data_IF_647998318365
#
_entry.id   IF_647998318365
#
_cell.length_a   1.000
_cell.length_b   1.000
_cell.length_c   1.000
_cell.angle_alpha   90.00
_cell.angle_beta   90.00
_cell.angle_gamma   90.00
#
_symmetry.space_group_name_H-M   'P 1'
#
loop_
_entity.id
_entity.type
_entity.pdbx_description
1 polymer ?
#
# COMPACT_ATOMS: atom_id res chain seq x y z
N UNK A 1 -5.79 -1.51 -15.29
CA UNK A 1 -4.67 -1.39 -15.45
C UNK A 1 -4.13 -0.96 -13.56
N UNK A 2 -3.58 -2.49 -12.99
CA UNK A 2 -3.34 -2.82 -11.99
C UNK A 2 -1.85 -1.74 -11.07
N UNK A 3 -2.06 -0.51 -10.64
CA UNK A 3 -0.47 0.35 -11.18
C UNK A 3 0.17 0.71 -9.85
N UNK A 4 -0.14 -0.13 -8.74
CA UNK A 4 1.20 0.17 -7.65
C UNK A 4 1.96 -0.95 -7.26
N UNK A 5 1.39 -2.21 -7.84
CA UNK A 5 2.45 -3.17 -7.50
C UNK A 5 3.31 -3.33 -8.72
N UNK A 6 2.87 -2.76 -9.79
CA UNK A 6 3.92 -2.64 -11.00
C UNK A 6 4.51 -1.12 -10.98
N UNK A 7 4.18 -0.19 -9.90
CA UNK A 7 4.80 1.22 -9.97
C UNK A 7 6.12 0.68 -9.22
N UNK A 8 6.22 -0.34 -8.39
CA UNK A 8 7.71 -1.02 -8.51
C UNK A 8 8.41 -1.72 -9.06
N UNK A 9 7.70 -1.95 -10.46
CA UNK A 9 8.54 -2.00 -11.80
C UNK A 9 8.96 -1.60 -12.53
N UNK A 10 8.70 -0.13 -12.33
CA UNK A 10 8.88 0.97 -13.10
C UNK A 10 9.99 2.10 -12.47
N UNK A 11 11.53 2.56 -12.96
CA UNK A 11 12.16 3.09 -12.57
C UNK A 11 11.93 4.05 -12.12
N UNK A 12 12.44 4.59 -10.89
CA UNK A 12 12.14 5.30 -9.84
C UNK A 12 12.05 6.91 -10.08
N UNK A 13 12.18 7.28 -11.44
CA UNK A 13 11.58 8.39 -11.73
C UNK A 13 9.95 8.54 -12.05
N UNK A 14 9.20 7.31 -12.30
CA UNK A 14 7.85 7.32 -12.31
C UNK A 14 6.71 7.14 -11.47
N UNK A 15 7.43 7.55 -10.12
CA UNK A 15 6.52 8.01 -9.21
C UNK A 15 5.83 9.35 -9.14
N UNK A 16 6.70 10.16 -9.36
CA UNK A 16 6.76 11.82 -10.03
C UNK A 16 5.98 12.31 -11.05
N UNK A 17 5.85 10.83 -11.85
CA UNK A 17 5.43 11.19 -13.11
C UNK A 17 3.76 10.76 -13.10
N UNK A 18 3.72 9.32 -12.71
CA UNK A 18 2.31 9.49 -12.43
C UNK A 18 1.61 9.40 -11.68
N UNK A 19 1.92 10.82 -10.49
CA UNK A 19 1.33 11.51 -9.93
C UNK A 19 1.08 12.84 -10.35
N UNK A 20 2.01 13.56 -11.55
CA UNK A 20 1.49 14.59 -12.12
C UNK A 20 0.26 13.95 -13.14
N UNK A 21 0.44 12.84 -14.00
CA UNK A 21 -0.78 12.41 -14.64
C UNK A 21 -1.89 12.08 -13.49
N UNK A 22 -1.81 11.74 -12.46
CA UNK A 22 -2.77 11.92 -11.62
C UNK A 22 -3.54 13.42 -11.13
N UNK A 23 -2.21 14.11 -10.62
CA UNK A 23 -3.04 15.58 -10.49
C UNK A 23 -3.87 16.59 -11.20
N UNK A 24 -3.52 16.00 -13.17
CA UNK A 24 -4.32 16.21 -13.62
C UNK A 24 -5.41 16.10 -13.40
N UNK A 25 -6.01 14.36 -13.28
CA UNK A 25 -7.13 13.65 -13.29
C UNK A 25 -8.11 14.26 -11.76
N UNK A 26 -6.73 14.25 -10.84
CA UNK A 26 -7.15 15.05 -9.50
C UNK A 26 -8.20 16.54 -9.49
N UNK A 27 -7.31 17.41 -10.35
CA UNK A 27 -8.22 18.95 -10.56
C UNK A 27 -9.53 18.58 -11.40
N UNK A 28 -9.66 17.78 -12.42
CA UNK A 28 -10.75 17.45 -13.37
C UNK A 28 -11.85 16.55 -12.28
N UNK A 29 -11.01 16.35 -11.47
CA UNK A 29 -12.53 14.70 -10.52
C UNK A 29 -12.97 15.78 -9.21
N UNK A 30 -12.09 16.66 -8.76
CA UNK A 30 -12.40 17.80 -7.57
C UNK A 30 -13.36 18.70 -8.23
N UNK A 31 -13.31 19.39 -9.56
CA UNK A 31 -14.17 20.25 -10.12
C UNK A 31 -15.51 19.44 -10.67
N UNK A 32 -15.31 18.45 -11.01
CA UNK A 32 -16.44 17.11 -11.11
C UNK A 32 -17.34 17.27 -9.94
N UNK A 33 -16.59 16.66 -8.68
CA UNK A 33 -17.35 16.40 -7.45
C UNK A 33 -17.70 17.90 -6.91
N UNK A 34 -17.11 19.10 -7.20
CA UNK A 34 -17.76 20.43 -6.36
C UNK A 34 -18.98 21.07 -7.35
N UNK A 35 -18.75 20.32 -8.94
CA UNK A 35 -20.03 20.77 -9.70
C UNK A 35 -21.59 19.88 -9.88
N UNK A 36 -21.28 19.44 -8.37
CA UNK A 36 -22.46 18.76 -8.30
C UNK A 36 -23.50 19.98 -7.37
N UNK A 37 -24.93 19.93 -8.38
CA UNK A 37 -26.10 21.05 -7.61
C UNK A 37 -26.33 20.60 -6.57
N UNK A 38 -26.00 21.52 -5.29
CA UNK A 38 -26.79 21.40 -3.84
C UNK A 38 -28.17 21.21 -4.13
N UNK A 39 -28.80 20.10 -4.06
CA UNK A 39 -29.68 19.75 -4.36
C UNK A 39 -30.68 20.62 -2.41
N UNK A 40 -30.91 21.69 -2.39
CA UNK A 40 -31.69 22.35 -1.24
C UNK A 40 -32.27 21.63 -0.45
N UNK A 41 -32.06 20.70 0.75
CA UNK A 41 -32.57 19.99 1.45
C UNK A 41 -33.34 21.00 2.67
N UNK A 42 -34.28 21.03 2.28
CA UNK A 42 -35.18 21.53 3.16
C UNK A 42 -35.14 21.34 4.19
N UNK A 43 -34.65 21.61 5.79
CA UNK A 43 -34.73 21.75 7.13
C UNK A 43 -35.76 21.66 7.76
N UNK A 44 -36.97 20.39 8.03
CA UNK A 44 -37.18 20.45 9.14
C UNK A 44 -37.12 20.04 10.64
N UNK A 45 -37.24 20.88 11.50
CA UNK A 45 -36.69 20.54 13.17
C UNK A 45 -37.85 20.24 13.08
N UNK A 46 -37.59 18.88 14.77
CA UNK A 46 -38.10 18.88 15.60
C UNK A 46 -37.32 18.80 16.84
N UNK A 47 -37.96 19.70 18.16
CA UNK A 47 -37.86 19.84 19.37
C UNK A 47 -36.96 18.98 20.48
N UNK A 48 -35.93 19.35 20.73
CA UNK A 48 -35.48 18.71 22.18
C UNK A 48 -36.23 18.44 23.19
N UNK A 49 -36.75 17.59 23.78
CA UNK A 49 -37.12 17.53 25.75
C UNK A 49 -35.69 16.77 26.15
N UNK A 50 -35.58 17.57 27.09
CA UNK A 50 -35.04 17.80 28.89
C UNK A 50 -35.52 16.46 29.72
N UNK A 51 -34.87 15.36 29.69
CA UNK A 51 -35.29 14.98 31.22
C UNK A 51 -33.92 14.37 31.59
N UNK A 52 -33.66 14.90 32.82
CA UNK A 52 -31.93 14.56 33.94
C UNK A 52 -33.27 13.09 34.71
N UNK A 53 -32.34 12.09 34.76
CA UNK A 53 -32.63 11.66 36.26
C UNK A 53 -30.96 10.59 36.57
N UNK A 54 -30.53 11.30 37.88
CA UNK A 54 -29.53 10.75 38.16
C UNK A 54 -30.21 9.44 39.24
N UNK A 55 -29.03 8.23 39.67
CA UNK A 55 -29.27 7.40 40.65
C UNK A 55 -27.77 6.43 40.42
N UNK A 56 -26.63 6.39 41.03
CA UNK A 56 -25.97 6.26 42.41
C UNK A 56 -26.10 4.30 42.50
N UNK A 57 -24.61 4.14 42.87
CA UNK A 57 -24.65 3.02 43.59
C UNK A 57 -24.50 1.68 43.06
N UNK A 58 -23.15 0.97 43.30
CA UNK A 58 -22.54 -0.08 44.31
C UNK A 58 -21.40 -0.64 43.24
N UNK A 59 -20.11 -0.69 43.59
CA UNK A 59 -18.99 -1.34 43.62
C UNK A 59 -19.44 -2.79 43.99
N UNK A 60 -19.42 -4.26 43.98
CA UNK A 60 -19.28 -5.50 44.19
C UNK A 60 -18.17 -5.65 44.41
N UNK A 61 -16.73 -6.19 45.01
CA UNK A 61 -15.79 -6.76 45.26
C UNK A 61 -16.12 -7.97 45.41
N UNK A 62 -16.07 -9.17 44.72
CA UNK A 62 -16.18 -10.44 45.32
C UNK A 62 -15.07 -10.78 45.22
N UNK A 63 -14.99 -11.45 46.93
CA UNK A 63 -13.45 -12.01 47.39
C UNK A 63 -14.22 -13.64 47.38
N UNK A 64 -13.84 -13.81 45.96
CA UNK A 64 -13.91 -15.70 46.35
C UNK A 64 -13.26 -16.25 47.38
N UNK A 65 -13.46 -16.94 48.41
CA UNK A 65 -13.09 -17.63 49.06
C UNK A 65 -12.85 -18.90 48.68
N UNK A 66 -11.40 -19.36 49.10
CA UNK A 66 -11.01 -20.85 48.42
C UNK A 66 -11.64 -21.89 49.31
N UNK A 67 -12.40 -22.74 49.32
CA UNK A 67 -13.04 -23.53 50.01
C UNK A 67 -12.01 -24.86 49.67
N UNK A 68 -10.78 -25.26 49.97
CA UNK A 68 -10.22 -26.79 50.19
C UNK A 68 -11.02 -27.68 50.03
N UNK A 69 -10.83 -28.65 48.90
CA UNK A 69 -11.41 -29.97 48.66
C UNK A 69 -10.15 -30.29 48.18
N UNK A 70 -9.92 -31.68 48.68
CA UNK A 70 -9.00 -32.70 47.90
C UNK A 70 -8.72 -32.90 46.66
N UNK A 71 -8.50 -32.76 45.29
CA UNK A 71 -8.82 -32.95 44.18
C UNK A 71 -8.76 -34.64 44.39
N UNK A 72 -9.92 -35.65 43.87
CA UNK A 72 -9.69 -37.17 43.41
C UNK A 72 -9.02 -36.98 42.54
N UNK A 73 -8.29 -37.72 42.01
CA UNK A 73 -7.31 -38.34 40.83
C UNK A 73 -8.10 -37.80 39.74
N UNK A 74 -8.02 -37.15 38.78
CA UNK A 74 -8.07 -37.01 37.66
C UNK A 74 -7.77 -38.07 36.39
N UNK A 75 -8.58 -39.01 36.10
CA UNK A 75 -7.76 -39.75 34.97
C UNK A 75 -7.25 -38.59 33.78
N UNK A 76 -6.08 -38.91 32.86
CA UNK A 76 -5.65 -38.00 31.70
C UNK A 76 -6.53 -37.49 30.99
N UNK A 77 -7.40 -36.57 30.48
CA UNK A 77 -8.22 -36.17 29.75
C UNK A 77 -6.76 -36.51 28.17
N UNK A 78 -7.15 -37.45 27.02
CA UNK A 78 -6.39 -37.33 26.15
C UNK A 78 -6.22 -35.86 25.51
N UNK A 79 -4.78 -35.37 25.37
CA UNK A 79 -4.36 -34.36 24.96
C UNK A 79 -4.94 -33.78 23.90
N UNK A 80 -6.20 -32.78 23.58
CA UNK A 80 -6.63 -32.08 23.09
C UNK A 80 -5.09 -31.68 22.03
N UNK A 81 -5.12 -32.34 20.59
CA UNK A 81 -3.79 -31.83 20.12
C UNK A 81 -4.28 -30.53 19.30
N UNK A 82 -3.07 -29.74 19.44
CA UNK A 82 -3.51 -27.95 19.22
C UNK A 82 -4.10 -28.39 17.67
N UNK A 83 -5.11 -27.97 17.25
CA UNK A 83 -5.55 -27.50 16.12
C UNK A 83 -4.51 -26.82 15.23
N UNK A 84 -4.04 -27.32 14.07
CA UNK A 84 -3.21 -26.99 13.16
C UNK A 84 -3.20 -25.08 12.52
N UNK A 85 -2.00 -24.48 12.69
CA UNK A 85 -2.35 -23.57 12.81
C UNK A 85 -2.89 -22.74 11.22
N UNK A 86 -3.66 -22.41 11.05
CA UNK A 86 -4.50 -22.05 10.03
C UNK A 86 -4.02 -20.49 9.55
N UNK A 87 -3.67 -20.10 7.94
CA UNK A 87 -3.61 -18.77 7.69
C UNK A 87 -5.00 -17.61 8.46
N UNK A 88 -6.13 -18.79 8.52
CA UNK A 88 -7.33 -17.45 9.25
C UNK A 88 -7.00 -17.58 10.75
N UNK A 89 -6.70 -18.73 11.47
CA UNK A 89 -6.40 -18.77 13.06
C UNK A 89 -4.85 -17.30 13.17
N UNK A 90 -4.45 -17.67 12.33
CA UNK A 90 -3.02 -16.63 12.12
C UNK A 90 -3.25 -15.12 12.30
N UNK A 91 -4.62 -14.81 11.05
CA UNK A 91 -4.81 -13.51 10.86
C UNK A 91 -5.67 -13.03 11.92
N UNK A 92 -6.92 -13.63 12.62
CA UNK A 92 -7.39 -13.42 13.60
C UNK A 92 -6.49 -13.39 14.75
N UNK A 93 -5.20 -13.81 15.24
CA UNK A 93 -4.79 -13.67 16.11
C UNK A 93 -3.44 -12.61 15.85
N UNK A 94 -2.74 -12.00 14.46
CA UNK A 94 -2.80 -10.63 14.34
C UNK A 94 -3.66 -9.61 14.73
N UNK A 95 -5.18 -10.19 14.32
CA UNK A 95 -5.85 -8.68 14.02
C UNK A 95 -6.12 -8.32 15.83
N UNK A 96 -5.74 -9.74 16.80
CA UNK A 96 -5.92 -9.11 18.60
C UNK A 96 -4.97 -8.34 18.67
N UNK A 97 -3.88 -8.44 18.25
CA UNK A 97 -2.59 -8.35 18.51
C UNK A 97 -2.54 -6.67 17.81
N UNK A 98 -3.05 -6.53 16.47
CA UNK A 98 -2.93 -4.70 16.10
C UNK A 98 -4.47 -4.56 16.77
N UNK A 99 -5.12 -4.66 17.61
CA UNK A 99 -5.98 -3.96 18.22
C UNK A 99 -5.63 -3.57 19.91
N UNK A 100 -4.59 -4.27 20.18
CA UNK A 100 -3.63 -3.54 21.54
C UNK A 100 -2.97 -3.18 21.58
N UNK A 101 -2.16 -2.22 19.89
CA UNK A 101 -1.49 -1.44 19.79
C UNK A 101 -1.29 0.09 20.28
N UNK A 102 -0.70 0.54 21.17
CA UNK A 102 -0.92 2.66 21.58
C UNK A 102 -1.52 2.97 20.48
N UNK A 103 -2.48 3.50 20.36
CA UNK A 103 -3.24 4.43 19.37
C UNK A 103 -2.17 5.94 19.66
N UNK A 104 -1.50 5.93 18.45
CA UNK A 104 -0.19 6.66 18.43
C UNK A 104 -0.24 8.07 17.43
N UNK A 105 0.01 9.03 17.39
CA UNK A 105 0.00 10.23 16.58
C UNK A 105 1.32 10.78 16.46
N UNK A 106 1.50 11.44 14.82
CA UNK A 106 2.86 12.67 14.49
C UNK A 106 2.50 13.28 13.67
N UNK A 107 3.07 14.06 13.75
CA UNK A 107 3.44 14.92 12.48
C UNK A 107 3.15 14.74 11.09
N UNK A 108 4.27 13.75 10.89
CA UNK A 108 4.61 13.17 9.65
C UNK A 108 4.24 11.16 9.95
N UNK A 109 4.17 10.82 8.45
CA UNK A 109 4.14 9.48 9.14
C UNK A 109 5.25 9.02 7.71
N UNK A 110 6.51 8.14 8.82
CA UNK A 110 7.56 7.86 8.19
C UNK A 110 7.56 6.53 7.52
N UNK A 111 8.41 6.40 6.68
CA UNK A 111 8.49 4.43 6.07
C UNK A 111 9.84 4.93 5.55
N UNK A 112 10.76 3.61 5.76
CA UNK A 112 11.74 3.31 5.18
C UNK A 112 11.65 1.89 4.22
N UNK A 113 11.91 1.73 3.32
CA UNK A 113 11.66 0.77 2.37
C UNK A 113 13.08 0.17 1.83
N UNK A 114 13.55 -1.00 1.68
CA UNK A 114 14.42 -1.46 0.16
C UNK A 114 13.24 -2.25 -0.37
N UNK A 115 13.66 -1.63 -1.87
CA UNK A 115 12.70 -2.54 -2.69
C UNK A 115 14.08 -3.33 -3.78
N UNK A 116 13.36 -4.09 -4.35
CA UNK A 116 13.99 -5.41 -5.37
C UNK A 116 13.39 -5.67 -6.30
N UNK A 117 13.60 -5.05 -7.81
CA UNK A 117 12.72 -5.04 -8.53
C UNK A 117 13.42 -5.54 -9.94
N UNK A 118 12.53 -6.36 -10.40
CA UNK A 118 13.27 -6.64 -12.14
C UNK A 118 13.22 -5.36 -12.97
N UNK A 119 14.14 -5.25 -13.74
CA UNK A 119 14.76 -4.12 -14.47
C UNK A 119 13.98 -5.02 -15.87
N UNK A 120 13.40 -3.96 -16.40
CA UNK A 120 12.23 -4.75 -17.78
C UNK A 120 13.23 -4.12 -19.32
N UNK A 121 13.90 -2.45 -18.84
CA UNK A 121 14.12 -2.56 -19.78
C UNK A 121 15.11 -1.21 -19.44
N UNK A 122 16.15 -0.40 -20.40
CA UNK A 122 16.99 0.19 -20.28
C UNK A 122 16.39 1.80 -19.27
N UNK A 123 16.97 1.87 -18.04
CA UNK A 123 15.95 3.45 -17.45
C UNK A 123 16.50 4.03 -18.89
N UNK A 124 17.49 4.87 -18.79
CA UNK A 124 17.41 5.64 -20.06
C UNK A 124 16.84 6.03 -21.32
N UNK A 125 16.48 5.11 -21.56
CA UNK A 125 15.80 5.12 -23.30
C UNK A 125 14.66 5.42 -23.37
N UNK A 126 13.72 4.79 -21.89
CA UNK A 126 12.86 5.09 -21.30
C UNK A 126 12.11 6.17 -20.89
N UNK A 127 12.94 7.00 -20.46
CA UNK A 127 13.03 8.37 -19.64
C UNK A 127 13.43 9.15 -20.99
N UNK A 128 14.17 9.20 -21.57
CA UNK A 128 14.45 10.32 -23.04
C UNK A 128 13.22 9.98 -23.81
N UNK A 129 12.38 9.06 -23.88
CA UNK A 129 11.26 8.56 -24.92
C UNK A 129 9.77 9.47 -24.18
N UNK A 130 9.53 9.48 -22.75
CA UNK A 130 9.17 9.68 -21.84
C UNK A 130 9.30 11.74 -21.73
N UNK A 131 10.44 12.29 -21.41
CA UNK A 131 10.75 13.01 -21.61
C UNK A 131 10.40 13.86 -23.17
N UNK A 132 10.42 13.51 -24.02
CA UNK A 132 10.86 14.35 -25.45
C UNK A 132 8.60 14.02 -25.48
N UNK A 133 7.92 13.08 -25.29
CA UNK A 133 6.75 13.02 -25.35
C UNK A 133 6.26 14.46 -24.53
N UNK A 134 6.42 14.21 -23.25
CA UNK A 134 6.11 15.39 -22.77
C UNK A 134 6.21 17.02 -22.87
N UNK A 135 7.53 17.50 -23.42
CA UNK A 135 8.04 18.38 -24.38
C UNK A 135 7.39 18.51 -25.24
N UNK A 136 7.10 18.15 -25.91
CA UNK A 136 5.89 17.80 -27.43
C UNK A 136 4.54 17.85 -26.43
N UNK A 137 3.86 17.97 -25.54
CA UNK A 137 2.82 18.26 -24.93
C UNK A 137 2.28 19.36 -24.35
N UNK A 138 3.74 19.68 -23.96
CA UNK A 138 4.02 21.17 -23.08
C UNK A 138 3.74 22.12 -24.26
N UNK A 139 4.50 22.02 -25.56
CA UNK A 139 4.42 22.70 -26.53
C UNK A 139 2.84 22.57 -27.30
N UNK A 140 2.35 21.18 -27.75
CA UNK A 140 1.10 21.62 -27.49
C UNK A 140 -0.18 22.16 -26.84
N UNK A 141 0.60 22.48 -25.57
CA UNK A 141 -0.58 22.89 -24.85
C UNK A 141 -0.61 24.62 -24.98
N UNK A 142 0.72 24.82 -25.01
CA UNK A 142 0.84 26.58 -25.59
C UNK A 142 0.27 26.72 -26.51
N UNK A 143 -0.38 26.25 -27.35
CA UNK A 143 -0.73 26.72 -29.11
C UNK A 143 -2.51 26.74 -28.26
N UNK A 144 -2.90 25.99 -27.61
CA UNK A 144 -4.08 25.57 -27.43
C UNK A 144 -4.66 26.69 -26.47
N UNK A 145 -4.37 27.34 -25.87
CA UNK A 145 -4.61 28.42 -24.74
C UNK A 145 -6.35 29.25 -25.19
N UNK A 146 -7.37 28.27 -24.06
CA UNK A 146 -8.27 29.25 -24.28
C UNK A 146 -9.14 28.30 -25.09
N UNK A 147 -9.00 27.33 -25.34
CA UNK A 147 -9.59 25.96 -26.33
C UNK A 147 -9.59 24.50 -25.30
N UNK A 148 -11.05 24.50 -24.20
CA UNK A 148 -10.66 23.65 -23.13
C UNK A 148 -11.04 22.48 -23.73
N UNK A 149 -11.50 21.81 -25.07
CA UNK A 149 -12.01 20.80 -25.67
C UNK A 149 -10.74 20.35 -26.28
N UNK A 150 -10.13 21.05 -26.81
CA UNK A 150 -8.74 20.79 -27.88
C UNK A 150 -7.81 20.06 -26.65
N UNK A 151 -7.61 21.23 -25.61
CA UNK A 151 -6.82 20.69 -24.46
C UNK A 151 -6.87 19.49 -23.97
N UNK A 152 -8.39 19.13 -23.29
CA UNK A 152 -8.85 17.48 -23.45
C UNK A 152 -8.45 16.47 -24.12
N UNK A 153 -8.91 17.07 -25.64
CA UNK A 153 -8.42 16.03 -26.34
C UNK A 153 -6.84 15.51 -26.79
N UNK A 154 -6.30 16.74 -26.42
CA UNK A 154 -4.65 16.85 -26.23
C UNK A 154 -3.99 15.83 -25.54
N UNK A 155 -4.51 16.07 -24.31
CA UNK A 155 -4.29 15.39 -23.01
C UNK A 155 -4.53 13.91 -23.44
N UNK A 156 -5.86 13.89 -23.44
CA UNK A 156 -6.09 11.96 -24.04
C UNK A 156 -5.45 11.40 -24.61
N UNK A 157 -4.80 11.98 -26.09
CA UNK A 157 -3.49 11.75 -26.59
C UNK A 157 -2.19 11.47 -26.15
N UNK A 158 -2.19 12.07 -24.98
CA UNK A 158 -1.02 11.99 -24.45
C UNK A 158 -0.84 10.86 -23.47
N UNK A 159 -1.91 10.81 -23.07
CA UNK A 159 -1.93 9.22 -21.78
C UNK A 159 -1.73 8.21 -22.82
N UNK A 160 -2.87 8.01 -23.83
CA UNK A 160 -2.82 6.95 -24.74
C UNK A 160 -1.10 6.80 -24.95
N UNK A 161 -0.20 7.55 -25.72
CA UNK A 161 1.10 7.64 -25.96
C UNK A 161 1.74 7.21 -24.71
N UNK A 162 1.82 7.72 -23.82
CA UNK A 162 2.19 7.12 -22.33
C UNK A 162 1.67 5.62 -22.11
N UNK A 163 0.52 5.49 -22.41
CA UNK A 163 0.57 4.02 -22.68
C UNK A 163 1.18 3.23 -23.10
N UNK A 164 0.96 3.41 -24.95
CA UNK A 164 2.16 2.57 -25.62
C UNK A 164 3.48 2.34 -25.48
N UNK A 165 4.10 3.75 -24.53
CA UNK A 165 5.36 3.59 -24.01
C UNK A 165 5.37 2.75 -23.21
N UNK A 166 4.55 2.34 -22.31
CA UNK A 166 4.47 1.66 -21.10
C UNK A 166 4.33 -0.02 -21.57
N UNK A 167 3.59 0.04 -22.96
CA UNK A 167 3.10 -1.39 -22.79
C UNK A 167 4.05 -2.40 -23.59
N UNK A 168 4.86 -1.53 -24.91
CA UNK A 168 5.61 -2.01 -25.60
C UNK A 168 6.19 -1.06 -26.50
N UNK A 169 6.39 0.33 -25.97
CA UNK A 169 7.38 0.75 -26.74
C UNK A 169 9.07 0.97 -26.37
N UNK A 170 9.26 0.05 -25.60
CA UNK A 170 10.41 -0.11 -25.40
C UNK A 170 10.79 -1.77 -25.37
N UNK A 171 11.63 -2.01 -26.00
CA UNK A 171 12.12 -3.34 -25.93
C UNK A 171 12.09 -3.72 -24.20
N UNK A 172 11.91 -5.02 -24.21
CA UNK A 172 12.83 -5.65 -23.05
C UNK A 172 13.86 -6.22 -23.30
N UNK A 173 14.76 -6.54 -21.54
CA UNK A 173 15.38 -6.63 -21.84
C UNK A 173 16.20 -8.54 -22.42
N UNK A 174 16.54 -8.25 -22.98
CA UNK A 174 16.88 -10.16 -23.34
C UNK A 174 18.04 -11.09 -22.17
N UNK A 175 17.82 -10.17 -21.05
CA UNK A 175 18.61 -11.06 -19.85
C UNK A 175 17.85 -10.77 -18.48
N UNK A 176 17.84 -11.16 -17.53
CA UNK A 176 17.00 -11.53 -16.41
C UNK A 176 18.17 -10.23 -15.05
N UNK A 177 18.23 -9.36 -15.28
CA UNK A 177 18.13 -8.25 -13.34
C UNK A 177 17.61 -7.64 -13.02
N UNK A 178 18.05 -7.18 -12.07
CA UNK A 178 16.99 -6.58 -11.10
C UNK A 178 17.83 -5.48 -10.63
N UNK A 179 17.38 -4.72 -9.93
CA UNK A 179 17.44 -3.20 -9.33
C UNK A 179 17.50 -3.74 -7.61
N UNK A 180 18.19 -3.35 -6.62
CA UNK A 180 17.69 -2.84 -5.06
C UNK A 180 17.97 -1.76 -5.08
N UNK A 181 16.90 -0.77 -3.73
CA UNK A 181 17.56 0.34 -3.63
C UNK A 181 16.65 0.55 -2.26
N UNK A 182 17.31 1.49 -0.93
CA UNK A 182 16.67 2.35 -0.39
C UNK A 182 15.99 3.42 -0.61
N UNK A 183 14.50 3.86 -0.12
CA UNK A 183 13.78 4.45 -0.12
C UNK A 183 13.39 4.91 1.35
N UNK A 184 13.14 6.42 1.45
CA UNK A 184 12.45 7.01 2.90
C UNK A 184 11.62 8.00 2.45
N UNK A 185 10.74 7.84 3.10
CA UNK A 185 9.58 9.13 2.82
C UNK A 185 9.02 9.32 3.99
N UNK A 186 8.78 10.82 4.41
CA UNK A 186 8.22 11.77 5.67
C UNK A 186 6.95 11.84 4.81
N UNK A 187 5.77 11.35 5.21
CA UNK A 187 4.37 12.12 4.20
C UNK A 187 3.94 12.91 5.64
N UNK A 188 3.49 14.39 5.30
CA UNK A 188 2.75 15.39 5.95
C UNK A 188 1.33 14.57 6.70
N UNK A 189 1.22 14.67 7.86
CA UNK A 189 -0.95 14.71 8.20
C UNK A 189 -1.24 15.69 8.15
N UNK A 190 -0.83 16.69 7.72
CA UNK A 190 -1.70 18.27 7.02
C UNK A 190 -1.57 18.46 6.02
N UNK A 191 -2.41 18.52 5.26
CA UNK A 191 -2.39 19.01 3.78
C UNK A 191 -1.68 20.32 3.83
N UNK A 192 -1.16 20.87 2.68
CA UNK A 192 -0.22 21.98 2.37
C UNK A 192 1.03 21.73 3.25
N UNK A 193 1.40 21.19 4.43
CA UNK A 193 2.58 20.93 4.42
C UNK A 193 4.33 19.66 3.52
N UNK A 194 5.16 20.36 3.46
CA UNK A 194 6.37 19.41 2.91
C UNK A 194 6.64 18.39 3.48
N UNK A 195 6.33 17.59 2.83
CA UNK A 195 6.83 16.37 2.62
C UNK A 195 8.23 15.82 2.17
N UNK A 196 9.04 14.86 2.20
CA UNK A 196 10.64 14.51 2.05
C UNK A 196 10.46 12.85 1.63
N UNK A 197 11.46 13.14 0.17
CA UNK A 197 11.41 11.61 -0.20
C UNK A 197 13.20 11.90 -0.13
N UNK A 198 13.69 10.56 0.27
CA UNK A 198 14.90 10.28 -0.16
C UNK A 198 15.40 8.93 -0.97
N UNK A 199 15.79 8.55 -2.78
CA UNK A 199 15.56 7.61 -2.80
C UNK A 199 17.33 7.13 -3.40
N UNK A 200 17.18 5.87 -3.79
CA UNK A 200 18.53 5.77 -4.70
C UNK A 200 19.85 5.76 -3.58
N UNK A 201 19.36 5.38 -1.98
CA UNK A 201 20.54 5.35 -0.85
C UNK A 201 21.57 4.66 -1.32
N UNK A 202 21.45 3.81 -1.72
CA UNK A 202 22.14 1.81 -1.66
C UNK A 202 22.10 0.85 -3.04
N UNK A 203 22.47 1.85 -3.92
CA UNK A 203 21.61 1.34 -5.58
C UNK A 203 22.69 -0.01 -5.33
N UNK A 204 21.85 -1.25 -5.97
CA UNK A 204 22.40 -2.38 -6.01
C UNK A 204 21.73 -2.95 -7.72
N UNK A 205 22.76 -3.73 -8.26
CA UNK A 205 22.14 -4.51 -9.73
C UNK A 205 22.82 -5.70 -9.23
N UNK A 206 21.61 -6.84 -10.10
CA UNK A 206 22.09 -8.05 -9.84
C UNK A 206 21.07 -8.76 -11.07
N UNK A 207 22.50 -10.24 -11.09
CA UNK A 207 21.61 -11.02 -12.72
C UNK A 207 21.26 -11.86 -12.01
N UNK A 208 20.05 -12.68 -13.12
CA UNK A 208 19.02 -13.86 -12.17
C UNK A 208 20.12 -14.70 -12.53
N UNK A 209 21.44 -14.79 -13.38
CA UNK A 209 22.43 -16.06 -13.50
C UNK A 209 23.63 -15.51 -13.71
N UNK A 210 25.03 -16.52 -14.12
CA UNK A 210 25.55 -15.53 -14.58
C UNK A 210 25.92 -15.89 -15.89
N UNK A 211 25.06 -16.01 -16.80
CA UNK A 211 24.68 -15.90 -17.95
C UNK A 211 24.25 -15.03 -18.64
N UNK A 212 23.33 -14.21 -17.23
CA UNK A 212 22.65 -13.01 -17.62
C UNK A 212 23.69 -11.72 -17.76
N UNK A 213 24.54 -11.95 -16.76
CA UNK A 213 25.70 -10.93 -16.68
C UNK A 213 26.75 -10.82 -17.92
N UNK A 214 26.63 -11.77 -18.37
CA UNK A 214 27.60 -12.20 -19.81
C UNK A 214 26.85 -11.53 -21.15
N UNK A 215 25.35 -12.07 -21.36
CA UNK A 215 24.77 -11.27 -21.83
C UNK A 215 24.44 -9.75 -21.81
N UNK A 216 24.20 -9.30 -20.51
CA UNK A 216 24.49 -8.19 -20.37
C UNK A 216 25.59 -7.24 -20.76
N UNK A 217 26.94 -8.08 -20.46
CA UNK A 217 28.03 -7.21 -21.07
C UNK A 217 28.08 -7.25 -22.23
N UNK A 218 27.83 -8.61 -23.04
CA UNK A 218 27.74 -8.67 -24.48
C UNK A 218 26.83 -7.52 -24.87
N UNK A 219 25.64 -7.01 -24.54
CA UNK A 219 24.59 -5.97 -25.19
C UNK A 219 25.66 -4.39 -24.85
N UNK A 220 26.61 -3.98 -24.27
CA UNK A 220 27.53 -3.16 -23.81
C UNK A 220 27.06 -2.47 -23.12
N UNK A 221 27.00 -3.31 -21.73
CA UNK A 221 26.72 -2.87 -20.21
C UNK A 221 25.95 -1.53 -20.40
N UNK A 222 24.95 -1.48 -20.68
CA UNK A 222 24.11 -0.25 -20.27
C UNK A 222 23.72 0.12 -18.81
N UNK A 223 23.35 1.13 -18.25
CA UNK A 223 22.99 1.23 -16.93
C UNK A 223 21.48 0.95 -17.06
N UNK A 224 21.34 0.25 -15.75
CA UNK A 224 20.41 -0.40 -15.21
C UNK A 224 19.56 0.14 -13.81
N UNK A 225 20.42 0.98 -13.68
CA UNK A 225 19.76 1.98 -12.32
C UNK A 225 20.43 3.25 -12.33
N UNK A 226 19.81 4.37 -11.51
CA UNK A 226 20.30 5.93 -11.48
C UNK A 226 20.76 5.72 -10.18
N UNK A 227 22.27 5.45 -10.26
CA UNK A 227 22.75 5.72 -8.53
C UNK A 227 23.28 6.72 -7.88
N UNK A 228 22.52 7.65 -8.56
CA UNK A 228 22.60 8.85 -7.43
C UNK A 228 21.79 8.86 -6.53
N UNK A 229 21.95 9.28 -5.02
CA UNK A 229 20.84 9.05 -4.17
C UNK A 229 20.36 10.78 -5.02
N UNK A 230 18.76 10.82 -4.40
CA UNK A 230 17.72 11.77 -4.52
C UNK A 230 17.00 12.11 -3.57
N UNK A 231 17.03 13.42 -3.12
CA UNK A 231 16.24 14.13 -2.05
C UNK A 231 15.60 14.98 -2.92
N UNK A 232 14.01 15.23 -2.43
CA UNK A 232 12.19 15.61 -3.15
C UNK A 232 12.20 16.10 -1.76
N UNK A 233 11.93 17.24 -1.75
CA UNK A 233 10.86 18.05 -0.53
C UNK A 233 10.27 18.88 -1.31
N UNK A 234 8.75 18.47 -1.03
CA UNK A 234 7.55 19.23 -1.35
C UNK A 234 6.16 19.04 -0.86
N UNK A 235 5.30 19.83 -1.12
CA UNK A 235 4.57 19.83 -0.51
C UNK A 235 3.12 18.59 -0.91
N UNK A 236 3.65 18.04 -2.41
CA UNK A 236 2.86 17.51 -3.03
C UNK A 236 1.77 16.15 -2.28
N UNK A 237 0.25 15.93 -1.99
CA UNK A 237 -0.28 14.87 -2.11
C UNK A 237 0.09 13.79 -2.43
N UNK A 238 0.44 13.06 -2.36
CA UNK A 238 1.19 11.24 -2.63
C UNK A 238 0.22 10.61 -2.35
N UNK A 239 -0.32 9.99 -3.15
CA UNK A 239 -1.95 8.85 -3.08
C UNK A 239 -1.16 8.01 -2.52
N UNK A 240 -2.10 7.04 -1.45
CA UNK A 240 -2.18 5.76 -0.93
C UNK A 240 -1.70 4.80 -1.76
N UNK A 241 -3.14 4.84 -2.27
CA UNK A 241 -3.02 3.65 -3.35
C UNK A 241 -3.88 4.22 -4.67
N UNK A 242 -3.23 3.77 -5.57
CA UNK A 242 -3.75 4.02 -7.20
C UNK A 242 -4.47 3.62 -7.51
N UNK A 243 -5.29 2.77 -6.97
CA UNK A 243 -6.63 2.11 -7.22
C UNK A 243 -7.52 2.37 -6.86
N UNK A 244 -7.39 3.33 -5.27
CA UNK A 244 -8.11 3.86 -4.17
C UNK A 244 -8.02 5.32 -4.47
N UNK A 245 -7.81 6.26 -5.52
CA UNK A 245 -7.56 7.75 -5.47
C UNK A 245 -8.32 8.45 -4.13
N UNK A 246 -9.62 7.82 -3.90
CA UNK A 246 -10.14 8.28 -2.62
C UNK A 246 -9.91 8.43 -1.40
N UNK A 247 -8.91 7.07 -1.48
CA UNK A 247 -8.03 6.71 0.00
C UNK A 247 -6.50 7.63 0.15
N UNK A 248 -6.43 8.68 1.18
CA UNK A 248 -5.56 8.83 1.54
C UNK A 248 -4.97 9.31 3.25
N UNK A 249 -3.41 9.85 3.28
CA UNK A 249 -3.47 10.18 4.15
C UNK A 249 -4.27 11.28 5.24
N UNK A 250 -4.90 11.81 4.82
CA UNK A 250 -6.15 12.57 5.59
C UNK A 250 -7.24 12.17 5.92
N UNK A 251 -7.30 10.94 5.19
CA UNK A 251 -9.01 10.30 5.48
C UNK A 251 -9.15 9.09 6.23
N UNK A 252 -7.46 8.74 6.10
CA UNK A 252 -7.34 6.85 7.06
C UNK A 252 -8.13 6.98 8.49
N UNK A 253 -7.68 8.03 9.33
CA UNK A 253 -8.65 8.14 10.19
C UNK A 253 -9.95 7.72 10.30
N UNK A 254 -10.64 8.15 9.29
CA UNK A 254 -11.98 7.83 9.34
C UNK A 254 -12.75 6.60 8.72
N UNK A 255 -11.20 5.40 8.53
CA UNK A 255 -12.48 4.40 8.31
C UNK A 255 -12.83 3.83 9.20
N UNK A 256 -13.44 2.50 8.94
CA UNK A 256 -14.18 2.04 10.31
C UNK A 256 -13.16 1.24 10.70
N UNK A 257 -13.43 1.03 12.46
CA UNK A 257 -12.81 -0.25 13.43
C UNK A 257 -13.25 -1.00 13.07
N UNK A 258 -14.74 -1.45 12.65
CA UNK A 258 -15.60 -2.30 12.71
C UNK A 258 -15.14 -3.38 11.84
N UNK A 259 -15.12 -4.60 11.88
CA UNK A 259 -15.06 -5.55 10.71
C UNK A 259 -15.83 -5.29 9.50
N UNK A 260 -17.05 -5.51 10.07
CA UNK A 260 -18.20 -5.76 8.96
C UNK A 260 -18.35 -3.90 7.97
N UNK A 261 -18.16 -2.76 8.88
CA UNK A 261 -18.63 -1.77 8.51
C UNK A 261 -16.90 -1.61 7.57
N UNK A 262 -16.10 -2.07 8.18
CA UNK A 262 -14.51 -1.89 7.02
C UNK A 262 -15.05 -3.04 5.61
N UNK A 263 -15.03 -4.11 5.99
CA UNK A 263 -15.35 -4.71 4.22
C UNK A 263 -16.49 -3.80 3.91
N UNK A 264 -18.03 -3.56 4.11
CA UNK A 264 -18.70 -3.07 3.25
C UNK A 264 -17.91 -1.22 2.65
N UNK A 265 -16.88 -1.08 3.32
CA UNK A 265 -16.57 0.48 3.01
C UNK A 265 -15.59 -0.13 1.89
N UNK A 266 -14.64 -1.37 1.66
CA UNK A 266 -13.67 -1.84 1.00
C UNK A 266 -14.10 -2.36 -0.57
N UNK A 267 -15.25 -2.70 -0.21
CA UNK A 267 -16.17 -3.34 -1.62
C UNK A 267 -16.56 -2.62 -1.97
N UNK A 268 -17.23 -0.89 -1.49
CA UNK A 268 -17.74 0.15 -2.17
C UNK A 268 -16.38 0.87 -2.84
N UNK A 269 -15.35 0.46 -2.11
CA UNK A 269 -13.85 1.39 -2.70
C UNK A 269 -13.56 0.49 -4.11
N UNK A 270 -13.70 -1.22 -4.29
CA UNK A 270 -13.39 -2.13 -5.18
C UNK A 270 -14.31 -1.54 -6.56
N UNK A 271 -16.01 -1.56 -6.24
CA UNK A 271 -16.83 -1.20 -7.23
C UNK A 271 -16.72 0.48 -7.86
N UNK A 272 -16.08 0.91 -7.15
CA UNK A 272 -15.55 2.04 -7.87
C UNK A 272 -13.86 2.57 -8.16
N UNK A 273 -13.53 1.35 -8.07
CA UNK A 273 -11.99 1.20 -8.76
C UNK A 273 -11.62 1.05 -10.12
N UNK A 274 -11.08 2.11 -10.82
CA UNK A 274 -10.94 1.94 -12.19
C UNK A 274 -11.03 1.07 -12.75
N UNK A 275 -10.32 0.05 -12.35
CA UNK A 275 -9.34 -0.85 -12.53
C UNK A 275 -10.55 -2.50 -12.37
N UNK A 276 -11.67 -2.10 -11.55
CA UNK A 276 -12.11 -3.31 -10.64
C UNK A 276 -12.99 -4.11 -12.07
N UNK A 277 -12.74 -4.01 -13.42
CA UNK A 277 -13.32 -4.96 -14.45
C UNK A 277 -12.12 -6.05 -15.03
N UNK A 278 -10.99 -5.77 -14.19
CA UNK A 278 -9.74 -6.81 -14.79
C UNK A 278 -9.25 -7.62 -13.69
N UNK A 279 -9.62 -7.03 -12.36
CA UNK A 279 -9.33 -7.69 -11.24
C UNK A 279 -9.94 -8.45 -10.30
N UNK A 280 -9.75 -9.81 -10.00
CA UNK A 280 -10.60 -10.52 -9.21
C UNK A 280 -10.56 -9.71 -7.86
N UNK A 281 -11.40 -10.03 -6.95
CA UNK A 281 -11.70 -9.29 -5.62
C UNK A 281 -11.45 -9.74 -4.38
N UNK A 282 -10.61 -10.82 -4.85
CA UNK A 282 -9.56 -11.22 -3.48
C UNK A 282 -8.06 -10.56 -3.50
N UNK A 283 -7.74 -10.33 -5.15
CA UNK A 283 -6.27 -10.41 -5.51
C UNK A 283 -6.38 -8.64 -5.04
N UNK A 284 -7.57 -7.62 -5.52
CA UNK A 284 -7.78 -6.30 -4.97
C UNK A 284 -7.81 -5.81 -3.88
N UNK A 285 -8.37 -6.84 -2.71
CA UNK A 285 -8.27 -6.88 -1.26
C UNK A 285 -7.07 -6.59 -1.17
N UNK A 286 -6.48 -7.90 -0.85
CA UNK A 286 -4.86 -8.09 -0.67
C UNK A 286 -3.79 -7.11 -0.90
N UNK A 287 -3.58 -6.73 -2.49
CA UNK A 287 -3.50 -5.44 -2.87
C UNK A 287 -3.74 -4.23 -2.21
N UNK A 288 -4.76 -3.91 -1.69
CA UNK A 288 -5.36 -2.58 -0.98
C UNK A 288 -5.09 -2.64 0.52
N UNK A 289 -4.82 -4.49 0.95
CA UNK A 289 -4.60 -4.76 2.17
C UNK A 289 -2.73 -4.09 3.14
N UNK A 290 -2.05 -4.30 0.86
CA UNK A 290 -0.48 -4.01 1.59
C UNK A 290 -0.35 -1.88 2.01
N UNK A 291 -1.78 -1.41 0.74
CA UNK A 291 -1.08 -0.15 0.72
C UNK A 291 -2.02 0.21 2.30
N UNK A 292 -2.67 -0.08 2.85
CA UNK A 292 -3.30 -0.01 3.89
C UNK A 292 -2.41 -0.49 5.14
N UNK A 293 -2.35 -1.59 5.14
CA UNK A 293 -0.69 -1.93 6.41
C UNK A 293 0.60 -1.18 6.30
N UNK A 294 1.13 -0.32 5.13
CA UNK A 294 1.89 0.62 5.27
C UNK A 294 1.57 1.91 5.53
N UNK A 295 0.53 2.44 6.21
CA UNK A 295 -0.01 3.43 6.58
C UNK A 295 -0.54 3.54 7.86
N UNK A 296 -0.24 4.77 8.69
CA UNK A 296 -1.34 5.33 9.78
C UNK A 296 -2.63 4.58 10.24
N UNK A 297 -2.79 3.49 10.74
CA UNK A 297 -4.00 3.49 10.97
C UNK A 297 -4.76 3.33 11.92
N UNK A 298 -5.61 3.14 13.00
CA UNK A 298 -5.98 3.21 14.18
C UNK A 298 -6.35 1.57 14.52
N UNK A 299 -5.14 1.69 15.70
CA UNK A 299 -5.20 0.04 15.96
C UNK A 299 -6.81 -1.01 16.15
N UNK A 300 -8.16 -0.49 16.33
CA UNK A 300 -9.27 -0.91 15.76
C UNK A 300 -9.31 -1.28 13.97
N UNK A 301 -9.13 -0.29 13.18
CA UNK A 301 -8.80 -0.60 11.99
C UNK A 301 -7.97 -1.29 11.50
N UNK A 302 -7.11 -1.65 11.86
CA UNK A 302 -5.78 -2.28 11.71
C UNK A 302 -6.40 -4.18 12.12
N UNK A 303 -6.80 -3.95 13.01
CA UNK A 303 -7.35 -5.21 13.75
C UNK A 303 -8.77 -5.75 12.64
N UNK A 304 -9.71 -4.75 12.45
CA UNK A 304 -10.72 -4.92 11.66
C UNK A 304 -10.29 -5.26 10.11
N UNK A 305 -9.17 -5.17 9.51
CA UNK A 305 -8.42 -5.38 8.19
C UNK A 305 -7.77 -6.62 8.09
N UNK A 306 -7.22 -6.90 9.19
CA UNK A 306 -7.05 -8.12 9.55
C UNK A 306 -7.99 -9.43 9.31
N UNK A 307 -9.19 -9.07 10.26
CA UNK A 307 -10.48 -9.91 10.46
C UNK A 307 -10.99 -9.87 9.32
N UNK A 308 -11.27 -9.19 8.10
CA UNK A 308 -11.70 -9.20 6.79
C UNK A 308 -10.97 -9.89 6.00
N UNK A 309 -9.25 -9.92 6.15
CA UNK A 309 -8.65 -10.64 5.56
C UNK A 309 -8.90 -12.53 6.03
N UNK A 310 -8.67 -12.56 7.22
CA UNK A 310 -8.80 -13.63 7.61
C UNK A 310 -9.93 -14.74 7.02
N UNK A 311 -11.05 -13.80 6.77
CA UNK A 311 -12.31 -14.56 6.05
C UNK A 311 -12.35 -14.96 4.49
N UNK A 312 -11.24 -14.34 3.65
CA UNK A 312 -10.86 -14.78 2.65
C UNK A 312 -10.59 -16.50 2.21
N UNK A 313 -11.21 -16.77 1.01
CA UNK A 313 -11.36 -18.03 0.83
C UNK A 313 -9.80 -18.63 0.39
N UNK A 314 -9.18 -17.91 -0.48
CA UNK A 314 -7.95 -17.88 -0.87
C UNK A 314 -6.75 -17.86 -0.38
N UNK A 315 -6.69 -18.19 0.95
CA UNK A 315 -4.98 -17.15 1.38
C UNK A 315 -4.16 -18.61 1.88
N UNK A 316 -3.18 -18.82 1.32
CA UNK A 316 -2.48 -20.27 1.79
C UNK A 316 -1.58 -19.56 2.96
N UNK A 317 -0.83 -20.21 3.77
CA UNK A 317 -0.10 -20.28 4.91
C UNK A 317 0.88 -21.32 4.19
N UNK A 318 2.06 -20.69 4.60
CA UNK A 318 3.12 -20.95 4.21
C UNK A 318 4.07 -21.10 5.43
N UNK A 319 3.53 -20.52 6.34
CA UNK A 319 4.59 -20.83 7.86
C UNK A 319 5.50 -19.71 8.32
N UNK A 320 6.45 -20.18 9.64
CA UNK A 320 7.56 -19.18 9.84
C UNK A 320 8.36 -19.14 8.72
N UNK A 321 9.23 -17.92 8.07
CA UNK A 321 9.97 -17.43 6.97
C UNK A 321 10.79 -16.34 7.94
N UNK A 322 12.32 -16.24 6.88
CA UNK A 322 12.88 -14.80 6.85
C UNK A 322 12.98 -13.68 6.10
N UNK A 323 12.44 -12.34 6.41
CA UNK A 323 12.46 -11.87 5.44
C UNK A 323 13.65 -11.40 4.83
N UNK A 324 14.09 -10.62 3.57
CA UNK A 324 14.95 -9.99 3.15
C UNK A 324 16.20 -9.62 4.09
N UNK A 325 15.65 -9.46 5.04
CA UNK A 325 16.34 -8.36 6.46
C UNK A 325 16.54 -9.39 7.65
N UNK A 326 16.60 -10.54 7.34
CA UNK A 326 16.99 -11.89 8.00
C UNK A 326 15.83 -11.79 9.68
N UNK A 327 14.78 -11.00 9.94
CA UNK A 327 13.89 -10.77 10.36
C UNK A 327 12.76 -12.29 10.18
N UNK A 328 12.31 -12.91 11.45
CA UNK A 328 11.35 -14.07 11.75
C UNK A 328 9.72 -13.35 11.39
N UNK A 329 9.36 -14.37 10.36
CA UNK A 329 8.01 -13.25 10.24
C UNK A 329 7.22 -14.73 9.82
N UNK A 330 5.80 -14.76 9.54
CA UNK A 330 4.31 -15.63 9.02
C UNK A 330 4.56 -15.47 7.41
N UNK A 331 4.82 -16.27 6.74
CA UNK A 331 4.37 -15.94 5.60
C UNK A 331 3.02 -16.60 4.58
N UNK A 332 2.40 -15.38 3.91
CA UNK A 332 0.86 -15.94 3.43
C UNK A 332 1.31 -15.41 1.99
N UNK A 333 0.25 -16.30 1.32
CA UNK A 333 0.46 -16.23 -0.33
C UNK A 333 -1.37 -15.98 -0.25
N UNK A 334 -1.78 -15.20 -1.68
CA UNK A 334 -2.77 -15.06 -2.00
C UNK A 334 -2.41 -15.56 -3.89
N UNK A 335 -3.34 -16.42 -4.70
CA UNK A 335 -3.11 -15.94 -5.96
C UNK A 335 -4.03 -14.08 -6.44
N UNK A 336 -3.26 -13.07 -7.59
CA UNK A 336 -4.58 -12.28 -7.84
C UNK A 336 -4.45 -12.50 -9.45
N UNK A 337 -5.11 -11.46 -9.87
CA UNK A 337 -5.41 -11.41 -11.01
C UNK A 337 -4.26 -11.61 -12.43
N UNK A 338 -4.21 -12.07 -13.38
CA UNK A 338 -3.02 -12.24 -14.51
C UNK A 338 -2.27 -13.11 -14.07
N UNK A 339 -2.61 -14.41 -13.64
CA UNK A 339 -1.45 -15.26 -13.17
C UNK A 339 -0.16 -14.04 -11.63
N UNK A 340 -0.52 -13.67 -11.32
CA UNK A 340 -0.16 -12.93 -10.21
C UNK A 340 0.01 -13.85 -9.06
N UNK A 341 0.86 -13.85 -8.27
CA UNK A 341 0.84 -13.74 -6.63
C UNK A 341 1.42 -13.40 -5.84
N UNK A 342 0.39 -12.59 -4.78
CA UNK A 342 1.05 -11.73 -3.71
C UNK A 342 1.61 -12.86 -2.39
N UNK A 343 2.45 -12.46 -1.95
CA UNK A 343 3.07 -12.66 -0.89
C UNK A 343 3.29 -11.53 0.60
N UNK A 344 2.81 -11.87 1.75
CA UNK A 344 3.18 -10.93 2.51
C UNK A 344 4.09 -11.96 4.04
N UNK A 345 4.96 -11.12 3.95
CA UNK A 345 5.65 -11.51 5.48
C UNK A 345 4.93 -10.37 6.82
N UNK A 346 4.35 -11.17 7.82
CA UNK A 346 3.88 -10.83 9.32
C UNK A 346 4.53 -10.54 10.14
N UNK A 347 5.02 -10.52 10.85
CA UNK A 347 5.89 -10.01 12.29
C UNK A 347 4.46 -10.96 13.35
N UNK A 348 4.81 -11.83 14.12
CA UNK A 348 4.08 -12.64 14.52
C UNK A 348 3.38 -12.00 15.86
N UNK A 349 4.73 -11.10 16.58
CA UNK A 349 4.43 -10.39 18.07
C UNK A 349 4.09 -9.12 17.47
N UNK A 350 3.99 -8.05 16.41
CA UNK A 350 3.69 -6.79 16.27
C UNK A 350 2.40 -6.97 15.33
N UNK A 351 2.03 -7.92 14.98
CA UNK A 351 1.51 -7.78 13.80
C UNK A 351 1.68 -6.68 12.16
N UNK A 352 2.68 -6.47 12.51
CA UNK A 352 3.53 -5.51 11.63
C UNK A 352 3.52 -6.16 10.39
N UNK A 353 3.45 -5.63 9.06
CA UNK A 353 4.15 -6.27 7.71
C UNK A 353 5.23 -5.94 7.58
N UNK A 354 6.23 -6.97 7.63
CA UNK A 354 7.74 -7.60 7.27
C UNK A 354 8.34 -6.76 5.61
N UNK A 355 7.43 -7.68 4.95
CA UNK A 355 8.10 -7.88 3.31
C UNK A 355 5.94 -8.11 2.63
N UNK A 356 6.35 -7.52 1.71
CA UNK A 356 5.51 -8.13 0.49
C UNK A 356 6.19 -8.29 -0.91
N UNK A 357 5.78 -9.42 -1.62
CA UNK A 357 6.28 -9.52 -2.97
C UNK A 357 5.20 -9.93 -3.60
N UNK A 358 5.73 -9.62 -5.53
CA UNK A 358 4.76 -9.71 -6.44
C UNK A 358 5.97 -11.01 -7.18
N UNK A 359 4.82 -12.02 -7.63
CA UNK A 359 5.24 -13.18 -8.46
C UNK A 359 4.67 -13.19 -9.61
N UNK A 360 4.78 -13.63 -10.51
CA UNK A 360 4.31 -14.12 -11.84
C UNK A 360 4.62 -15.41 -12.47
N UNK A 361 3.67 -15.90 -12.47
CA UNK A 361 4.13 -17.29 -12.81
C UNK A 361 5.79 -18.29 -12.26
N UNK A 362 5.28 -17.63 -10.31
CA UNK A 362 6.35 -18.51 -9.84
C UNK A 362 8.08 -17.02 -9.75
N UNK A 363 7.78 -16.22 -11.06
CA UNK A 363 9.24 -15.43 -11.25
C UNK A 363 8.93 -14.27 -10.61
N UNK A 364 10.07 -13.96 -9.59
CA UNK A 364 9.77 -12.51 -8.53
C UNK A 364 10.35 -11.84 -9.45
N UNK A 365 8.80 -10.61 -9.20
CA UNK A 365 9.11 -9.55 -10.33
C UNK A 365 9.45 -8.36 -9.18
N UNK A 366 8.71 -8.05 -8.05
CA UNK A 366 9.16 -7.20 -6.89
C UNK A 366 8.99 -8.12 -5.58
N UNK A 367 9.93 -7.02 -4.82
CA UNK A 367 9.82 -7.28 -3.32
C UNK A 367 10.25 -6.31 -2.51
N UNK A 368 9.37 -5.82 -1.24
CA UNK A 368 9.45 -4.61 -0.92
C UNK A 368 9.68 -5.22 0.66
N UNK A 369 11.39 -4.83 1.55
CA UNK A 369 11.72 -5.42 3.07
C UNK A 369 11.09 -3.37 3.33
N UNK A 370 10.10 -3.83 4.90
CA UNK A 370 10.03 -2.63 5.41
C UNK A 370 10.77 -2.39 6.68
N UNK A 371 11.70 -1.91 6.18
CA UNK A 371 13.03 -1.83 7.19
C UNK A 371 12.63 -0.82 8.41
N UNK A 372 11.62 0.16 8.49
CA UNK A 372 10.94 0.75 9.41
C UNK A 372 9.58 1.87 9.25
N UNK A 373 9.03 1.80 10.39
CA UNK A 373 7.63 2.81 9.93
C UNK A 373 7.25 3.18 11.14
N UNK A 374 6.68 4.23 11.19
CA UNK A 374 6.16 5.24 12.04
C UNK A 374 6.04 6.29 12.11
N UNK A 375 5.65 7.02 13.28
CA UNK A 375 5.73 8.53 13.53
C UNK A 375 6.54 9.19 14.02
N UNK A 376 6.71 10.19 13.17
CA UNK A 376 8.23 11.26 13.70
C UNK A 376 7.52 12.82 13.39
N UNK A 377 7.71 13.54 14.75
CA UNK A 377 6.90 15.22 14.81
C UNK A 377 7.76 15.89 13.78
N UNK A 378 9.11 15.48 13.05
CA UNK A 378 10.31 16.48 12.69
C UNK A 378 10.49 16.17 11.06
N UNK A 379 10.29 16.65 10.31
CA UNK A 379 10.65 16.40 9.12
C UNK A 379 12.37 15.90 8.92
N UNK A 380 12.48 14.76 8.19
CA UNK A 380 13.76 14.13 7.94
C UNK A 380 14.57 13.32 9.26
N UNK A 381 13.78 13.27 10.45
CA UNK A 381 13.94 12.59 11.65
C UNK A 381 12.90 11.03 11.47
N UNK A 382 14.08 10.02 11.97
CA UNK A 382 13.42 8.91 12.43
C UNK A 382 12.46 8.48 13.16
N UNK A 383 11.71 7.92 13.23
CA UNK A 383 10.65 7.12 14.84
C UNK A 383 11.53 7.05 15.38
N UNK A 384 11.43 7.10 16.72
CA UNK A 384 11.73 6.72 18.00
C UNK A 384 11.72 5.41 17.84
N UNK A 385 12.62 4.27 17.93
CA UNK A 385 12.82 3.04 18.08
C UNK A 385 12.77 2.52 19.83
#
# INVERSE_FOLDING_TARGET
MTDRLFAGLKPDGLDELAEDGYRRRRSADLARAFATPRVRRRSRRPFLLVASAAAAGLAAATVVVASGETPAPRTPSPAVAAAPVTARSFLLAAASTALREPAESGRYWYVRERTFAKVHHVPGDYTAKLNALRKAQKDKEAGLKGAPERLAAAEKEFEKKVTELKTGGVPELPYAAFSADTRETWRPMKAGETGRSVSNQDVEVTFGSPQDEADWRAAGSPELAEKKPKTYDDGTERVLSIDNPSLNLHNLADLPTGEDALRRRLDDLWKRSPNSADTDKAGYLWQTAVDLMTAPLKPGTRSALFRVLADQPAVTLEGRTSDALGRTGVALSTPAAHELTVRLVVDERSAGLLQYELAEKGKLLLRVALEDMGWSDELGRRPAG
#
